data_IF_892242488589
#
_entry.id   IF_892242488589
#
_cell.length_a   1.000
_cell.length_b   1.000
_cell.length_c   1.000
_cell.angle_alpha   90.00
_cell.angle_beta   90.00
_cell.angle_gamma   90.00
#
_symmetry.space_group_name_H-M   'P 1'
#
loop_
_entity.id
_entity.type
_entity.pdbx_description
1 polymer ?
#
# COMPACT_ATOMS: atom_id res chain seq x y z
N UNK A 1 21.23 14.71 4.52
CA UNK A 1 21.52 13.68 5.51
C UNK A 1 23.40 13.86 5.75
N UNK A 2 23.72 14.02 6.72
CA UNK A 2 25.31 14.32 7.51
C UNK A 2 25.60 12.73 7.14
N UNK A 3 26.87 12.61 6.18
CA UNK A 3 27.24 11.28 5.65
C UNK A 3 27.96 10.42 6.88
N UNK A 4 27.50 10.95 8.26
CA UNK A 4 28.88 10.60 9.48
C UNK A 4 27.79 9.89 10.36
N UNK A 5 26.58 9.58 10.16
CA UNK A 5 25.12 9.32 11.32
C UNK A 5 25.03 7.41 11.09
N UNK A 6 25.89 7.23 12.11
CA UNK A 6 25.68 5.22 12.43
C UNK A 6 24.09 5.22 12.27
N UNK A 7 23.75 3.91 12.38
CA UNK A 7 22.74 2.94 12.34
C UNK A 7 22.08 3.09 13.63
N UNK A 8 23.02 3.06 14.56
CA UNK A 8 22.60 2.84 16.20
C UNK A 8 22.57 4.69 16.71
N UNK A 9 23.19 5.45 16.08
CA UNK A 9 22.42 6.60 16.62
C UNK A 9 21.41 7.42 15.61
N UNK A 10 21.22 6.82 14.29
CA UNK A 10 20.05 7.00 13.94
C UNK A 10 18.93 6.49 14.53
N UNK A 11 19.17 4.91 14.79
CA UNK A 11 17.56 4.70 15.87
C UNK A 11 17.64 5.45 17.48
N UNK A 12 18.71 6.06 18.04
CA UNK A 12 18.77 6.78 19.44
C UNK A 12 18.28 7.76 18.85
N UNK A 13 18.09 8.72 17.75
CA UNK A 13 18.03 10.15 18.04
C UNK A 13 16.66 10.53 17.55
N UNK A 14 15.82 10.81 18.57
CA UNK A 14 14.41 11.78 17.73
C UNK A 14 14.59 12.06 16.34
N UNK A 15 13.37 12.30 15.33
CA UNK A 15 13.90 12.92 13.94
C UNK A 15 12.74 14.01 13.88
N UNK A 16 11.80 14.81 15.46
CA UNK A 16 11.23 15.79 15.08
C UNK A 16 11.62 16.13 16.60
N UNK A 17 11.65 17.44 16.79
CA UNK A 17 11.34 18.07 18.15
C UNK A 17 10.38 17.27 19.36
N UNK A 18 10.38 16.81 20.31
CA UNK A 18 9.46 16.29 21.11
C UNK A 18 9.14 14.69 20.65
N UNK A 19 9.48 14.57 19.59
CA UNK A 19 9.04 12.62 19.31
C UNK A 19 9.97 12.08 20.18
N UNK A 20 9.81 10.75 20.05
CA UNK A 20 10.67 9.78 20.83
C UNK A 20 11.42 8.89 19.62
N UNK A 21 12.51 8.88 20.59
CA UNK A 21 13.10 8.01 19.13
C UNK A 21 13.04 6.33 18.96
N UNK A 22 13.22 5.78 17.55
CA UNK A 22 12.96 4.15 17.27
C UNK A 22 13.26 3.39 18.52
N UNK A 23 14.56 3.75 18.81
CA UNK A 23 14.77 2.78 20.02
C UNK A 23 14.22 2.75 20.83
N UNK A 24 13.43 3.71 21.40
CA UNK A 24 12.74 3.90 22.69
C UNK A 24 11.92 2.20 22.91
N UNK A 25 11.56 1.81 24.51
CA UNK A 25 11.24 0.11 24.84
C UNK A 25 12.26 -0.79 24.19
N UNK A 26 13.19 -0.53 23.34
CA UNK A 26 13.98 -1.65 22.43
C UNK A 26 15.33 -1.55 22.82
N UNK A 27 16.05 -2.84 22.77
CA UNK A 27 17.60 -2.83 22.69
C UNK A 27 17.69 -3.05 21.66
N UNK A 28 18.93 -2.92 21.38
CA UNK A 28 19.82 -1.82 20.04
C UNK A 28 20.79 -3.21 20.01
N UNK A 29 20.65 -4.09 19.01
CA UNK A 29 21.41 -5.21 19.18
C UNK A 29 22.55 -4.86 17.63
N UNK A 30 24.04 -4.75 18.02
CA UNK A 30 24.21 -4.60 16.23
C UNK A 30 23.99 -6.07 15.28
N UNK A 31 23.98 -6.16 14.09
CA UNK A 31 23.48 -7.02 12.90
C UNK A 31 24.62 -7.15 12.23
N UNK A 32 25.36 -8.22 11.91
CA UNK A 32 26.64 -8.56 11.19
C UNK A 32 26.34 -8.65 9.57
N UNK A 33 26.30 -7.63 8.96
CA UNK A 33 26.14 -7.58 7.49
C UNK A 33 26.77 -6.98 6.57
N UNK A 34 27.76 -7.84 5.63
CA UNK A 34 29.35 -7.65 4.73
C UNK A 34 28.92 -5.94 4.67
N UNK A 35 30.05 -5.39 4.87
CA UNK A 35 30.01 -4.06 4.19
C UNK A 35 28.99 -2.47 4.40
N UNK A 36 28.44 -3.20 5.38
CA UNK A 36 26.91 -2.33 5.95
C UNK A 36 26.87 -2.17 7.17
N UNK A 37 26.54 -0.94 7.88
CA UNK A 37 25.96 -0.60 9.11
C UNK A 37 24.79 -1.01 9.62
N UNK A 38 24.48 -1.77 10.19
CA UNK A 38 23.09 -2.16 10.64
C UNK A 38 23.09 -2.75 11.87
N UNK A 39 21.81 -2.58 12.75
CA UNK A 39 21.48 -2.78 13.99
C UNK A 39 19.49 -4.05 13.19
N UNK A 40 19.56 -4.39 14.87
CA UNK A 40 18.40 -5.02 14.88
C UNK A 40 17.81 -4.21 16.51
N UNK A 41 16.76 -3.86 16.36
CA UNK A 41 15.65 -3.44 17.63
C UNK A 41 14.65 -4.64 17.79
N UNK A 42 15.27 -4.98 19.17
CA UNK A 42 14.68 -6.53 19.85
C UNK A 42 13.94 -5.66 20.94
N UNK A 43 12.42 -6.42 21.49
CA UNK A 43 11.85 -6.31 22.51
C UNK A 43 12.36 -6.25 23.71
N UNK A 44 12.08 -5.54 25.11
CA UNK A 44 13.33 -5.39 25.68
C UNK A 44 12.65 -6.99 26.77
N UNK A 45 12.48 -8.03 26.23
CA UNK A 45 12.28 -9.19 27.12
C UNK A 45 13.11 -10.52 26.37
N UNK A 46 13.44 -11.64 27.58
CA UNK A 46 14.64 -12.52 27.37
C UNK A 46 14.34 -13.14 25.73
N UNK A 47 13.33 -13.26 25.49
CA UNK A 47 12.99 -14.42 24.17
C UNK A 47 12.62 -13.59 23.00
N UNK A 48 12.98 -11.49 23.01
CA UNK A 48 12.66 -11.11 22.07
C UNK A 48 13.22 -11.68 20.76
N UNK A 49 12.03 -11.66 19.86
CA UNK A 49 12.21 -11.31 18.58
C UNK A 49 12.49 -9.75 17.90
N UNK A 50 12.96 -9.62 16.57
CA UNK A 50 13.34 -8.74 16.27
C UNK A 50 11.78 -7.86 15.45
N UNK A 51 11.62 -6.99 16.10
CA UNK A 51 10.85 -5.79 16.07
C UNK A 51 11.46 -4.75 14.86
N UNK A 52 12.26 -4.67 14.27
CA UNK A 52 13.12 -3.60 13.26
C UNK A 52 14.47 -4.05 12.63
N UNK A 53 14.82 -3.96 11.63
CA UNK A 53 16.47 -3.84 11.30
C UNK A 53 16.44 -2.15 10.79
N UNK A 54 17.42 -1.60 11.01
CA UNK A 54 18.04 -0.30 10.84
C UNK A 54 19.15 -0.75 9.48
N UNK A 55 19.16 0.12 8.40
CA UNK A 55 20.62 -0.66 7.56
C UNK A 55 21.19 0.52 7.15
N UNK A 56 22.42 1.59 7.48
CA UNK A 56 23.31 2.12 7.08
C UNK A 56 23.69 1.62 5.81
N UNK A 57 23.13 2.19 4.48
CA UNK A 57 23.96 1.80 3.39
C UNK A 57 24.15 2.98 2.34
N UNK A 58 25.69 2.80 1.93
CA UNK A 58 25.76 4.27 1.52
C UNK A 58 25.31 5.86 1.74
N UNK A 59 24.85 6.54 1.91
CA UNK A 59 23.98 8.01 1.86
C UNK A 59 22.32 7.73 2.38
N UNK A 60 21.67 6.50 2.68
CA UNK A 60 20.91 6.38 3.32
C UNK A 60 20.25 5.45 4.19
N UNK A 61 19.61 5.78 5.23
CA UNK A 61 19.41 4.81 6.13
C UNK A 61 17.72 4.21 5.60
N UNK A 62 17.91 2.95 5.72
CA UNK A 62 16.83 2.00 5.10
C UNK A 62 16.12 1.51 6.56
N UNK A 63 15.10 1.05 6.48
CA UNK A 63 14.01 0.66 7.80
C UNK A 63 13.27 -0.94 7.53
N UNK A 64 13.56 -1.98 7.99
CA UNK A 64 12.93 -3.24 7.73
C UNK A 64 11.91 -3.61 8.18
N UNK A 65 10.84 -3.23 8.57
CA UNK A 65 9.98 -3.76 9.93
C UNK A 65 9.21 -4.73 9.29
N UNK A 66 8.23 -5.41 10.05
CA UNK A 66 7.17 -6.64 10.03
C UNK A 66 6.48 -6.59 9.40
N UNK A 67 5.38 -7.24 8.08
CA UNK A 67 4.75 -6.69 7.23
C UNK A 67 3.48 -6.89 8.23
N UNK A 68 2.48 -6.25 7.94
CA UNK A 68 1.22 -6.51 8.35
C UNK A 68 0.70 -8.20 8.42
N UNK A 69 1.57 -9.07 7.40
CA UNK A 69 1.25 -10.36 7.66
C UNK A 69 2.81 -11.06 8.34
N UNK A 70 2.54 -12.23 8.72
CA UNK A 70 3.75 -13.33 9.41
C UNK A 70 4.01 -13.75 8.11
N UNK A 71 5.78 -13.63 7.70
CA UNK A 71 6.52 -14.12 6.54
C UNK A 71 6.83 -15.06 7.15
N UNK A 72 7.44 -16.24 6.34
CA UNK A 72 8.45 -17.02 7.09
C UNK A 72 9.60 -16.90 7.10
N UNK A 73 10.02 -15.85 7.02
CA UNK A 73 11.27 -15.41 7.23
C UNK A 73 11.66 -14.67 8.22
N UNK A 74 12.78 -14.36 9.13
CA UNK A 74 13.23 -13.33 10.00
C UNK A 74 13.33 -12.40 9.13
N UNK A 75 13.45 -11.09 9.64
CA UNK A 75 13.82 -10.17 9.35
C UNK A 75 15.08 -9.94 9.12
N UNK A 76 15.72 -10.72 9.84
CA UNK A 76 17.32 -10.62 9.77
C UNK A 76 17.56 -11.54 8.27
N UNK A 77 16.94 -12.71 7.99
CA UNK A 77 16.98 -12.97 6.85
C UNK A 77 16.72 -12.30 5.53
N UNK A 78 15.90 -11.18 5.65
CA UNK A 78 15.46 -10.47 4.64
C UNK A 78 16.38 -9.42 4.59
N UNK A 79 17.03 -8.74 5.71
CA UNK A 79 18.10 -7.77 5.66
C UNK A 79 19.70 -8.53 5.28
N UNK A 80 19.77 -9.89 5.20
CA UNK A 80 20.87 -10.65 4.26
C UNK A 80 21.00 -10.67 3.18
N UNK A 81 20.05 -10.12 2.72
CA UNK A 81 19.69 -10.32 1.28
C UNK A 81 19.57 -8.87 0.31
N UNK A 82 19.99 -7.73 1.36
CA UNK A 82 20.27 -6.93 1.16
C UNK A 82 21.54 -6.22 0.20
N UNK A 83 21.07 -5.52 -0.77
CA UNK A 83 21.82 -5.18 -1.76
C UNK A 83 22.16 -3.78 -2.36
N UNK A 84 23.25 -2.77 -1.87
CA UNK A 84 23.33 -1.78 -2.43
C UNK A 84 22.63 -1.70 -4.25
N UNK A 85 21.94 -1.11 -4.62
CA UNK A 85 21.68 -0.55 -6.25
C UNK A 85 22.69 0.57 -6.14
N UNK A 86 23.41 0.28 -7.30
CA UNK A 86 23.93 1.75 -8.11
C UNK A 86 22.82 2.98 -8.13
N UNK A 87 23.09 4.12 -7.55
CA UNK A 87 22.08 5.26 -8.36
C UNK A 87 21.99 4.98 -9.74
N UNK A 88 20.08 4.57 -10.09
CA UNK A 88 20.01 4.92 -11.31
C UNK A 88 19.69 6.37 -11.35
N UNK A 89 20.23 7.41 -12.35
CA UNK A 89 19.47 8.85 -12.17
C UNK A 89 17.84 8.85 -11.75
N UNK A 90 18.43 9.77 -11.13
CA UNK A 90 16.62 9.99 -10.87
C UNK A 90 16.04 10.80 -11.78
N UNK A 91 14.71 10.39 -12.48
CA UNK A 91 14.05 11.06 -13.81
C UNK A 91 13.79 12.58 -13.29
N UNK A 92 14.43 13.00 -14.26
CA UNK A 92 13.89 14.61 -13.87
C UNK A 92 12.68 15.24 -13.91
N UNK A 93 11.81 15.30 -12.87
CA UNK A 93 10.57 15.23 -12.43
C UNK A 93 9.64 16.13 -13.60
N UNK A 94 8.68 15.34 -14.68
CA UNK A 94 7.89 15.90 -15.56
C UNK A 94 7.05 17.36 -14.86
N UNK A 95 7.21 18.49 -15.35
CA UNK A 95 6.36 19.65 -15.25
C UNK A 95 4.46 18.91 -14.16
N UNK A 96 4.12 19.26 -13.40
CA UNK A 96 3.00 18.68 -13.04
C UNK A 96 1.90 19.25 -13.72
N UNK A 97 0.75 18.41 -14.59
CA UNK A 97 0.47 18.86 -15.76
C UNK A 97 -0.92 20.19 -15.21
N UNK A 98 -1.48 20.73 -15.74
CA UNK A 98 -2.57 21.86 -15.24
C UNK A 98 -3.50 20.78 -14.91
N UNK A 99 -4.13 21.96 -14.04
CA UNK A 99 -5.43 21.23 -13.46
C UNK A 99 -6.43 20.37 -14.27
N UNK A 100 -6.74 20.97 -15.23
CA UNK A 100 -7.24 20.58 -16.82
C UNK A 100 -7.15 19.62 -17.09
N UNK A 101 -5.89 19.55 -18.00
CA UNK A 101 -5.06 18.40 -17.91
C UNK A 101 -4.94 16.97 -17.32
N UNK A 102 -4.52 17.37 -16.12
CA UNK A 102 -4.78 16.33 -14.76
C UNK A 102 -6.14 15.83 -14.98
N UNK A 103 -7.22 16.55 -14.44
CA UNK A 103 -8.82 15.93 -14.58
C UNK A 103 -8.69 15.68 -15.87
N UNK A 104 -8.53 15.87 -17.21
CA UNK A 104 -8.83 15.35 -18.45
C UNK A 104 -8.22 13.89 -18.57
N UNK A 105 -6.96 13.55 -18.41
CA UNK A 105 -6.37 12.40 -18.20
C UNK A 105 -7.04 11.21 -17.28
N UNK A 106 -7.52 12.03 -15.83
CA UNK A 106 -8.24 10.70 -15.38
C UNK A 106 -9.46 10.71 -15.56
N UNK A 107 -10.04 11.37 -16.31
CA UNK A 107 -11.27 11.13 -16.59
C UNK A 107 -11.13 9.78 -18.00
N UNK A 108 -10.49 10.02 -18.96
CA UNK A 108 -9.52 9.24 -19.63
C UNK A 108 -9.58 7.70 -19.28
N UNK A 109 -8.85 8.03 -17.98
CA UNK A 109 -8.67 6.93 -17.32
C UNK A 109 -9.94 5.78 -16.70
N UNK A 110 -10.41 6.50 -16.02
CA UNK A 110 -12.10 6.00 -15.70
C UNK A 110 -12.64 5.74 -16.42
N UNK A 111 -12.56 5.83 -17.58
CA UNK A 111 -13.17 5.49 -19.05
C UNK A 111 -12.89 3.95 -19.38
N UNK A 112 -11.29 4.22 -19.71
CA UNK A 112 -10.79 3.11 -19.86
C UNK A 112 -11.15 2.16 -18.61
N UNK A 113 -10.86 2.12 -17.57
CA UNK A 113 -11.09 1.26 -16.26
C UNK A 113 -12.67 1.01 -16.52
N UNK A 114 -13.60 1.70 -16.97
CA UNK A 114 -14.92 1.73 -16.95
C UNK A 114 -14.97 0.33 -17.90
N UNK A 115 -14.42 0.92 -18.83
CA UNK A 115 -14.55 -0.13 -20.30
C UNK A 115 -14.17 -1.57 -19.46
N UNK A 116 -13.20 -1.80 -19.49
CA UNK A 116 -12.04 -3.34 -18.84
C UNK A 116 -12.89 -4.21 -18.21
N UNK A 117 -13.11 -3.60 -16.92
CA UNK A 117 -14.77 -4.43 -15.73
C UNK A 117 -15.97 -4.73 -16.58
N UNK A 118 -16.23 -3.49 -17.85
CA UNK A 118 -17.67 -4.20 -18.56
C UNK A 118 -16.92 -4.92 -19.19
N UNK A 119 -16.45 -5.22 -20.02
CA UNK A 119 -15.92 -6.46 -20.90
C UNK A 119 -15.32 -7.42 -19.93
N UNK A 120 -15.09 -7.26 -18.72
CA UNK A 120 -14.50 -8.17 -17.10
C UNK A 120 -13.42 -8.88 -18.38
N UNK A 121 -12.83 -7.96 -18.52
CA UNK A 121 -11.05 -8.41 -18.97
C UNK A 121 -10.30 -7.34 -17.79
N UNK A 122 -10.29 -8.79 -17.34
CA UNK A 122 -8.49 -8.46 -15.71
C UNK A 122 -7.43 -7.83 -16.31
N UNK A 123 -7.18 -8.24 -17.38
CA UNK A 123 -6.25 -8.20 -18.36
C UNK A 123 -5.52 -6.68 -18.35
N UNK A 124 -6.65 -6.29 -18.92
CA UNK A 124 -7.11 -4.75 -19.46
C UNK A 124 -7.23 -4.17 -17.77
N UNK A 125 -7.98 -4.19 -17.02
CA UNK A 125 -7.57 -3.41 -15.74
C UNK A 125 -6.11 -3.39 -15.22
N UNK A 126 -5.39 -4.57 -15.17
CA UNK A 126 -4.12 -4.88 -14.96
C UNK A 126 -3.17 -3.64 -15.18
N UNK A 127 -3.19 -3.53 -16.74
CA UNK A 127 -2.65 -2.91 -17.81
C UNK A 127 -2.73 -1.27 -16.79
N UNK A 128 -4.09 -0.96 -16.53
CA UNK A 128 -3.98 0.26 -16.00
C UNK A 128 -3.86 0.74 -14.35
N UNK A 129 -3.13 -0.37 -14.00
CA UNK A 129 -2.81 -0.20 -12.35
C UNK A 129 -1.58 0.02 -12.42
N UNK A 130 -0.98 0.83 -11.18
CA UNK A 130 0.55 0.75 -11.08
C UNK A 130 1.00 -0.41 -10.70
N UNK A 131 1.99 -1.09 -10.98
CA UNK A 131 2.56 -2.35 -11.67
C UNK A 131 2.93 -3.35 -10.26
N UNK A 132 3.23 -2.10 -8.89
CA UNK A 132 4.19 -2.52 -7.93
C UNK A 132 3.23 -2.57 -6.40
N UNK A 133 1.93 -1.89 -6.67
CA UNK A 133 0.68 -1.79 -5.37
C UNK A 133 -0.04 -1.07 -6.10
N UNK A 134 -1.24 -1.25 -5.20
CA UNK A 134 -2.28 -0.54 -4.64
C UNK A 134 -2.22 -0.58 -3.38
N UNK A 135 -2.52 0.81 -3.00
CA UNK A 135 -3.16 1.17 -1.28
C UNK A 135 -4.91 0.74 -1.39
N UNK A 136 -4.77 0.24 -0.14
CA UNK A 136 -6.54 -0.53 0.32
C UNK A 136 -6.87 0.67 0.98
N UNK A 137 -7.84 1.33 1.38
CA UNK A 137 -8.43 1.97 2.48
C UNK A 137 -9.84 2.20 2.90
N UNK A 138 -10.07 1.84 4.22
CA UNK A 138 -11.39 1.47 4.27
C UNK A 138 -11.82 3.25 4.94
N UNK A 139 -13.10 3.15 4.39
CA UNK A 139 -14.04 4.37 4.75
C UNK A 139 -15.11 3.77 5.40
N UNK A 140 -15.20 4.26 6.58
CA UNK A 140 -16.39 3.82 7.55
C UNK A 140 -17.25 5.23 8.00
N UNK A 141 -18.84 4.94 7.67
CA UNK A 141 -19.91 6.09 7.54
C UNK A 141 -19.58 7.36 7.10
N UNK A 142 -18.65 7.37 6.16
CA UNK A 142 -18.05 8.88 5.56
C UNK A 142 -17.04 9.08 5.82
N UNK A 143 -16.27 8.64 7.36
CA UNK A 143 -14.92 9.14 7.58
C UNK A 143 -13.78 8.47 7.43
N UNK A 144 -12.64 8.82 7.63
CA UNK A 144 -11.36 8.13 7.48
C UNK A 144 -10.77 6.79 8.75
N UNK A 145 -10.88 6.07 8.29
CA UNK A 145 -11.48 4.57 9.01
C UNK A 145 -10.65 4.93 10.60
N UNK A 146 -11.23 4.50 11.84
CA UNK A 146 -10.83 3.80 13.08
C UNK A 146 -9.39 4.41 12.97
N UNK A 147 -8.72 4.85 14.11
CA UNK A 147 -7.28 4.58 14.41
C UNK A 147 -7.13 3.14 14.47
N UNK A 148 -5.74 2.46 14.28
CA UNK A 148 -5.81 1.44 13.66
C UNK A 148 -6.47 0.57 13.18
N UNK A 149 -7.15 1.15 12.31
CA UNK A 149 -8.53 0.16 10.72
C UNK A 149 -7.38 -0.09 9.55
N UNK A 150 -6.11 -0.04 9.69
CA UNK A 150 -5.11 -0.79 9.10
C UNK A 150 -5.66 -0.10 7.28
N UNK A 151 -5.26 0.29 6.76
CA UNK A 151 -5.20 0.75 5.18
C UNK A 151 -3.75 0.03 5.03
N UNK A 152 -3.93 -0.76 4.77
CA UNK A 152 -3.30 -1.82 4.36
C UNK A 152 -2.51 -0.87 2.72
N UNK A 153 -1.40 -1.25 2.45
CA UNK A 153 -0.90 -1.13 1.21
C UNK A 153 -0.78 -2.96 0.65
N UNK A 154 -1.47 -3.31 -0.35
CA UNK A 154 -1.41 -4.64 -0.77
C UNK A 154 -0.20 -4.34 -1.57
N UNK A 155 0.82 -4.28 -0.66
CA UNK A 155 2.41 -4.65 -1.12
C UNK A 155 2.73 -5.82 -1.62
N UNK A 156 2.81 -6.15 -2.51
CA UNK A 156 2.78 -7.52 -3.57
C UNK A 156 1.50 -7.63 -3.39
N UNK A 157 0.43 -7.38 -4.89
CA UNK A 157 0.11 -8.39 -5.79
C UNK A 157 -0.84 -7.98 -6.96
N UNK A 158 -0.52 -6.98 -7.54
CA UNK A 158 -1.42 -7.15 -9.40
C UNK A 158 -1.76 -8.42 -9.52
N UNK A 159 -0.64 -9.13 -9.71
CA UNK A 159 -0.80 -10.40 -10.07
C UNK A 159 -1.98 -11.23 -9.76
N UNK A 160 -1.68 -11.12 -8.29
CA UNK A 160 -2.81 -11.89 -7.47
C UNK A 160 -4.07 -11.40 -7.83
N UNK A 161 -4.43 -9.97 -7.55
CA UNK A 161 -5.56 -8.92 -7.59
C UNK A 161 -6.10 -9.30 -9.01
N UNK A 162 -5.65 -9.42 -9.93
CA UNK A 162 -6.01 -9.71 -11.35
C UNK A 162 -6.20 -11.19 -11.43
N UNK A 163 -5.84 -12.28 -11.00
CA UNK A 163 -6.11 -13.60 -11.28
C UNK A 163 -7.14 -13.25 -10.34
N UNK A 164 -7.84 -13.12 -9.39
CA UNK A 164 -8.76 -13.26 -8.52
C UNK A 164 -10.31 -12.67 -9.47
N UNK A 165 -9.59 -11.33 -10.03
CA UNK A 165 -10.81 -10.66 -11.15
C UNK A 165 -10.72 -11.65 -11.99
N UNK A 166 -10.37 -12.56 -12.73
CA UNK A 166 -10.38 -13.17 -13.88
C UNK A 166 -10.85 -14.43 -13.19
N UNK A 167 -10.92 -14.81 -12.29
CA UNK A 167 -11.59 -16.54 -11.42
C UNK A 167 -13.08 -15.74 -11.25
N UNK A 168 -13.36 -14.39 -10.63
CA UNK A 168 -14.27 -13.70 -10.54
C UNK A 168 -15.77 -13.85 -11.51
N UNK A 169 -14.51 -13.30 -12.67
CA UNK A 169 -15.37 -12.87 -14.53
C UNK A 169 -15.54 -13.75 -14.77
N UNK A 170 -14.85 -15.05 -14.60
CA UNK A 170 -15.43 -16.03 -15.32
C UNK A 170 -16.77 -17.20 -14.98
N UNK A 171 -16.62 -16.77 -13.24
CA UNK A 171 -17.51 -17.31 -11.96
C UNK A 171 -18.84 -16.89 -12.38
N UNK A 172 -18.62 -15.60 -13.19
CA UNK A 172 -20.21 -14.43 -13.57
C UNK A 172 -20.20 -14.19 -11.97
N UNK A 173 -19.80 -13.93 -10.85
CA UNK A 173 -20.11 -13.60 -9.65
C UNK A 173 -19.78 -12.49 -9.17
N UNK A 174 -19.16 -11.60 -10.07
CA UNK A 174 -18.82 -9.94 -10.07
C UNK A 174 -19.34 -9.73 -11.16
N UNK A 175 -19.76 -8.15 -10.77
CA UNK A 175 -20.13 -6.91 -11.98
C UNK A 175 -19.42 -6.03 -11.17
N UNK A 176 -18.82 -4.83 -11.78
CA UNK A 176 -18.68 -3.60 -11.55
C UNK A 176 -18.77 -3.03 -12.63
N UNK A 177 -19.57 -1.80 -12.11
CA UNK A 177 -19.81 -0.14 -12.57
C UNK A 177 -18.95 0.71 -12.01
N UNK A 178 -18.38 1.69 -13.28
CA UNK A 178 -17.25 2.72 -12.77
C UNK A 178 -18.11 4.32 -13.23
N UNK A 179 -18.48 4.41 -12.27
CA UNK A 179 -19.31 6.00 -12.69
C UNK A 179 -18.60 7.22 -13.64
N UNK A 180 -19.05 8.10 -14.20
CA UNK A 180 -18.34 9.08 -14.74
C UNK A 180 -17.62 10.49 -14.27
N UNK A 181 -18.36 10.62 -12.86
CA UNK A 181 -18.01 11.68 -12.43
C UNK A 181 -16.65 11.58 -11.55
N UNK A 182 -15.39 12.29 -11.88
CA UNK A 182 -14.17 12.43 -11.66
C UNK A 182 -13.93 13.72 -10.39
N UNK A 183 -13.59 13.19 -9.17
CA UNK A 183 -13.73 13.88 -8.57
C UNK A 183 -12.18 14.40 -7.67
N UNK A 184 -11.88 15.54 -7.39
CA UNK A 184 -10.77 15.94 -6.86
C UNK A 184 -10.53 15.27 -5.36
N UNK A 185 -9.67 14.34 -4.93
CA UNK A 185 -9.17 13.74 -3.93
C UNK A 185 -8.55 15.28 -2.81
N UNK A 186 -9.03 15.41 -1.59
CA UNK A 186 -8.07 15.96 -0.34
C UNK A 186 -6.21 15.97 -0.63
N UNK A 187 -5.64 15.02 -1.00
CA UNK A 187 -4.60 14.28 -1.45
C UNK A 187 -3.61 15.22 -2.55
N UNK A 188 -4.63 15.97 -3.38
CA UNK A 188 -4.01 15.81 -5.05
C UNK A 188 -4.70 14.73 -5.83
N UNK A 189 -4.75 13.59 -5.45
CA UNK A 189 -5.00 12.75 -6.64
C UNK A 189 -6.69 13.27 -7.26
N UNK A 190 -6.91 12.27 -8.01
CA UNK A 190 -8.33 12.30 -8.63
C UNK A 190 -9.07 10.96 -8.27
N UNK A 191 -10.65 10.70 -7.87
CA UNK A 191 -11.05 9.48 -7.89
C UNK A 191 -12.51 9.50 -8.74
N UNK A 192 -12.79 8.20 -8.98
CA UNK A 192 -13.85 7.75 -9.72
C UNK A 192 -14.86 7.01 -8.88
N UNK A 193 -15.76 7.04 -8.77
CA UNK A 193 -16.82 5.95 -7.75
C UNK A 193 -16.85 4.79 -8.43
N UNK A 194 -16.91 3.62 -7.93
CA UNK A 194 -17.80 2.14 -8.55
C UNK A 194 -18.08 1.80 -7.92
N UNK A 195 -19.35 1.14 -8.57
CA UNK A 195 -20.00 -0.22 -7.59
C UNK A 195 -19.83 -1.82 -7.87
N UNK A 196 -19.30 -2.67 -7.04
CA UNK A 196 -18.95 -3.48 -6.98
C UNK A 196 -20.07 -4.62 -6.36
N UNK A 197 -20.52 -5.48 -7.81
CA UNK A 197 -22.05 -6.35 -6.93
C UNK A 197 -21.59 -7.96 -7.02
N UNK A 198 -21.40 -8.06 -5.52
CA UNK A 198 -21.33 -9.99 -5.52
C UNK A 198 -22.90 -10.18 -5.41
N UNK A 199 -22.32 -11.89 -5.29
CA UNK A 199 -24.24 -12.43 -5.16
C UNK A 199 -24.42 -11.83 -3.77
N UNK A 200 -24.08 -11.40 -2.85
CA UNK A 200 -24.74 -11.44 -1.50
C UNK A 200 -24.68 -9.90 -0.88
N UNK A 201 -23.47 -8.97 -1.76
CA UNK A 201 -23.92 -7.64 -1.50
C UNK A 201 -23.33 -7.12 -2.64
N UNK A 202 -23.25 -5.71 -2.66
CA UNK A 202 -22.79 -4.31 -3.45
C UNK A 202 -22.10 -3.22 -2.53
N UNK A 203 -20.92 -3.38 -2.55
CA UNK A 203 -19.70 -2.19 -2.19
C UNK A 203 -19.62 -1.11 -2.70
N UNK A 204 -19.93 0.27 -2.20
CA UNK A 204 -19.18 0.92 -2.67
C UNK A 204 -17.45 1.54 -2.96
N UNK A 205 -16.65 1.25 -3.95
CA UNK A 205 -15.16 1.76 -3.72
C UNK A 205 -14.76 2.86 -5.03
N UNK A 206 -14.13 3.89 -4.39
CA UNK A 206 -13.59 4.61 -4.99
C UNK A 206 -12.28 4.58 -5.53
N UNK A 207 -12.17 4.50 -6.73
CA UNK A 207 -10.82 4.25 -7.59
C UNK A 207 -9.76 5.74 -7.72
N UNK A 208 -9.10 5.42 -6.90
CA UNK A 208 -7.98 6.61 -7.18
C UNK A 208 -6.92 6.35 -7.70
N UNK A 209 -7.42 7.70 -8.76
CA UNK A 209 -6.18 7.83 -9.93
C UNK A 209 -4.36 8.86 -9.85
N UNK A 210 -3.63 8.69 -9.87
CA UNK A 210 -2.30 9.28 -9.67
C UNK A 210 -1.35 9.01 -10.68
N UNK A 211 -0.87 10.17 -11.40
CA UNK A 211 0.46 10.01 -11.87
C UNK A 211 1.64 9.50 -11.55
N UNK A 212 1.99 8.21 -12.02
CA UNK A 212 2.87 7.13 -12.08
C UNK A 212 4.29 7.82 -13.17
N UNK A 213 5.40 8.71 -12.69
CA UNK A 213 6.07 9.23 -13.90
C UNK A 213 5.35 9.56 -14.61
N UNK A 214 4.82 9.69 -16.11
CA UNK A 214 4.45 10.47 -17.35
C UNK A 214 2.80 10.15 -17.56
N UNK A 215 2.70 8.54 -16.89
CA UNK A 215 1.46 7.83 -16.98
C UNK A 215 0.48 8.23 -15.76
N UNK A 216 -0.71 8.35 -16.01
CA UNK A 216 -1.74 8.19 -15.33
C UNK A 216 -2.18 6.47 -14.82
N UNK A 217 -2.09 6.16 -13.79
CA UNK A 217 -2.22 4.91 -13.33
C UNK A 217 -3.57 4.67 -11.69
N UNK A 218 -4.40 3.49 -11.76
CA UNK A 218 -5.06 3.25 -10.77
C UNK A 218 -4.05 3.13 -9.21
N UNK A 219 -4.02 3.56 -8.37
CA UNK A 219 -3.22 3.65 -7.79
C UNK A 219 -3.55 3.00 -6.05
N UNK A 220 -5.07 3.37 -5.86
CA UNK A 220 -5.73 3.24 -4.94
C UNK A 220 -7.07 2.51 -4.83
N UNK A 221 -7.78 2.28 -3.77
CA UNK A 221 -9.30 1.39 -3.75
C UNK A 221 -9.40 2.52 -2.28
N UNK A 222 -10.73 2.90 -2.29
CA UNK A 222 -11.27 2.86 -0.96
C UNK A 222 -12.36 2.09 -1.26
N UNK A 223 -12.48 1.17 0.04
CA UNK A 223 -13.89 0.85 0.19
C UNK A 223 -14.64 1.25 1.17
N UNK A 224 -15.49 1.67 1.12
CA UNK A 224 -16.65 2.02 2.10
C UNK A 224 -17.71 1.38 2.66
N UNK A 225 -17.66 1.23 4.15
CA UNK A 225 -17.97 0.38 4.90
C UNK A 225 -19.32 1.26 5.96
N UNK A 226 -20.55 0.31 6.18
CA UNK A 226 -20.80 0.77 7.22
C UNK A 226 -20.54 0.47 8.30
N UNK A 227 -21.02 1.17 9.71
CA UNK A 227 -20.95 0.66 11.07
C UNK A 227 -21.57 -0.57 11.33
N UNK A 228 -22.21 -1.16 10.23
CA UNK A 228 -23.08 -2.75 10.14
C UNK A 228 -22.27 -3.99 9.90
N UNK A 229 -21.45 -3.28 8.80
CA UNK A 229 -20.35 -4.18 8.34
C UNK A 229 -19.60 -4.80 9.06
N UNK A 230 -19.28 -4.15 10.20
CA UNK A 230 -18.54 -4.45 10.86
C UNK A 230 -18.79 -5.61 11.97
N UNK A 231 -17.35 -6.70 11.78
CA UNK A 231 -17.40 -7.86 12.74
C UNK A 231 -17.82 -7.43 14.39
N UNK A 232 -17.90 -8.40 15.36
CA UNK A 232 -17.55 -8.25 17.10
C UNK A 232 -16.38 -9.03 16.97
N UNK A 233 -15.55 -9.08 17.69
CA UNK A 233 -14.97 -7.85 17.71
C UNK A 233 -14.90 -6.51 16.46
N UNK A 234 -15.09 -5.50 16.57
CA UNK A 234 -14.72 -4.33 15.59
C UNK A 234 -13.87 -4.20 14.70
N UNK A 235 -13.72 -5.53 13.86
CA UNK A 235 -12.93 -5.45 12.56
C UNK A 235 -13.39 -5.79 11.44
N UNK A 236 -12.55 -4.94 10.77
CA UNK A 236 -12.87 -4.91 9.13
C UNK A 236 -12.81 -6.29 8.48
N UNK A 237 -14.03 -6.80 7.84
CA UNK A 237 -13.84 -8.02 7.32
C UNK A 237 -13.16 -7.95 6.07
N UNK A 238 -11.80 -8.04 6.09
CA UNK A 238 -10.68 -7.67 5.15
C UNK A 238 -11.10 -9.18 3.61
N UNK A 239 -12.20 -9.30 3.69
CA UNK A 239 -13.02 -9.80 2.24
C UNK A 239 -13.02 -8.87 1.46
N UNK A 240 -11.85 -8.41 0.86
CA UNK A 240 -11.86 -7.65 -0.54
C UNK A 240 -12.71 -7.99 -1.61
N UNK A 241 -13.26 -7.51 -2.06
CA UNK A 241 -14.57 -8.08 -3.37
C UNK A 241 -13.67 -8.84 -4.22
N UNK A 242 -12.40 -9.05 -4.60
CA UNK A 242 -11.89 -9.48 -5.56
C UNK A 242 -10.98 -10.83 -4.78
N UNK A 243 -11.29 -11.12 -3.37
CA UNK A 243 -10.80 -12.13 -2.70
C UNK A 243 -12.28 -13.80 -2.78
N UNK A 244 -11.98 -14.54 -3.46
CA UNK A 244 -13.17 -15.15 -3.40
C UNK A 244 -12.88 -16.50 -1.84
N UNK A 245 -12.29 -16.14 -1.05
CA UNK A 245 -12.53 -17.04 -0.14
C UNK A 245 -12.34 -16.04 1.26
N UNK A 246 -13.30 -15.91 2.49
CA UNK A 246 -13.47 -15.66 3.35
C UNK A 246 -12.55 -15.63 4.24
N UNK A 247 -11.01 -15.05 4.14
CA UNK A 247 -10.10 -14.90 5.51
C UNK A 247 -10.79 -14.29 6.62
N UNK A 248 -11.41 -15.81 7.52
CA UNK A 248 -12.05 -15.28 9.08
C UNK A 248 -10.77 -14.15 9.76
N UNK A 249 -11.42 -13.50 10.28
CA UNK A 249 -10.53 -12.20 11.05
C UNK A 249 -8.89 -12.18 11.27
#
# INVERSE_FOLDING_TARGET
MDPAVSASDWASTPRIPGAQSFAIHRRIVALNLPGLDAIKLVADNATADTQVVVIHATDRMYMISPTMWPGPHSLEDIAATFSTVARQPVPTPSPSPSANIARANATELAALLGAAFTARDADAVARLMDACRISVSPVIDGTEGLPNSGGGGLGRSVALFTQALRDRFAAGDLSVAVGSNVELDARGGYFVRSQWTEPDRTLSIDLVMSPVGDVWRWTAARQYFTRADLGSPICIPYRSPWVSRSGRC
#
